data_IF_787697599081
#
_entry.id   IF_787697599081
#
_cell.length_a   1.000
_cell.length_b   1.000
_cell.length_c   1.000
_cell.angle_alpha   90.00
_cell.angle_beta   90.00
_cell.angle_gamma   90.00
#
_symmetry.space_group_name_H-M   'P 1'
#
loop_
_entity.id
_entity.type
_entity.pdbx_description
1 polymer ?
#
# COMPACT_ATOMS: atom_id res chain seq x y z
N UNK A 1 4.21 16.12 -6.12
CA UNK A 1 3.05 15.37 -6.07
C UNK A 1 2.76 14.17 -6.61
N UNK A 2 1.78 13.07 -6.35
CA UNK A 2 2.06 11.57 -6.70
C UNK A 2 0.06 11.13 -7.19
N UNK A 3 -0.24 11.59 -7.95
CA UNK A 3 -1.53 10.81 -7.94
C UNK A 3 -1.60 9.68 -8.45
N UNK A 4 -1.96 8.55 -8.60
CA UNK A 4 -2.03 6.94 -9.74
C UNK A 4 -3.33 6.37 -9.00
N UNK A 5 -3.74 6.11 -10.55
CA UNK A 5 -4.96 5.37 -10.49
C UNK A 5 -4.74 4.25 -11.76
N UNK A 6 -5.23 3.07 -11.12
CA UNK A 6 -5.28 1.94 -12.17
C UNK A 6 -6.47 0.84 -12.15
N UNK A 7 -6.71 0.48 -13.32
CA UNK A 7 -7.90 -0.46 -12.91
C UNK A 7 -7.67 -1.76 -14.13
N UNK A 8 -7.29 -3.40 -13.45
CA UNK A 8 -7.00 -3.92 -13.96
C UNK A 8 -8.31 -4.79 -13.85
N UNK A 9 -9.09 -5.51 -14.93
CA UNK A 9 -9.87 -6.30 -15.25
C UNK A 9 -9.32 -7.35 -15.98
N UNK A 10 -9.66 -8.11 -15.17
CA UNK A 10 -9.28 -10.03 -16.15
C UNK A 10 -10.64 -9.98 -16.46
N UNK A 11 -10.19 -10.51 -18.33
CA UNK A 11 -11.61 -11.34 -19.15
C UNK A 11 -12.00 -12.65 -18.39
N UNK A 12 -13.26 -13.07 -18.53
CA UNK A 12 -13.94 -14.39 -18.11
C UNK A 12 -13.10 -15.36 -18.83
N UNK A 13 -12.61 -16.36 -17.58
CA UNK A 13 -12.23 -17.35 -18.29
C UNK A 13 -13.78 -18.15 -19.29
N UNK A 14 -13.37 -18.37 -20.43
CA UNK A 14 -14.11 -18.99 -21.24
C UNK A 14 -14.77 -20.93 -20.52
N UNK A 15 -13.84 -21.41 -19.74
CA UNK A 15 -14.25 -22.83 -19.04
C UNK A 15 -15.34 -22.26 -17.97
N UNK A 16 -14.97 -21.23 -17.76
CA UNK A 16 -16.19 -20.80 -16.21
C UNK A 16 -17.37 -20.22 -16.51
N UNK A 17 -17.94 -19.82 -17.91
CA UNK A 17 -18.78 -18.99 -18.46
C UNK A 17 -19.80 -19.96 -19.24
N UNK A 18 -19.11 -21.52 -19.56
CA UNK A 18 -20.59 -22.25 -19.79
C UNK A 18 -20.89 -23.41 -18.83
N UNK A 19 -22.22 -23.12 -18.46
CA UNK A 19 -22.57 -23.87 -18.30
C UNK A 19 -22.96 -25.38 -19.11
N UNK A 20 -22.22 -26.16 -18.88
CA UNK A 20 -22.55 -27.87 -19.76
C UNK A 20 -23.83 -28.02 -19.76
N UNK A 21 -24.65 -27.80 -18.72
CA UNK A 21 -26.24 -28.82 -18.44
C UNK A 21 -26.80 -27.39 -19.51
N UNK A 22 -27.21 -26.37 -19.28
CA UNK A 22 -27.94 -25.39 -19.45
C UNK A 22 -27.64 -24.38 -20.86
N UNK A 23 -26.44 -24.70 -21.26
CA UNK A 23 -26.28 -24.02 -22.45
C UNK A 23 -26.59 -22.42 -22.63
N UNK A 24 -26.84 -21.72 -21.57
CA UNK A 24 -27.15 -20.23 -21.63
C UNK A 24 -26.04 -18.97 -21.06
N UNK A 25 -25.64 -18.22 -21.88
CA UNK A 25 -25.03 -17.25 -21.75
C UNK A 25 -25.14 -17.01 -20.44
N UNK A 26 -25.15 -17.13 -19.30
CA UNK A 26 -25.04 -16.47 -17.70
C UNK A 26 -23.87 -15.75 -17.73
N UNK A 27 -23.49 -14.70 -17.34
CA UNK A 27 -22.26 -14.42 -17.20
C UNK A 27 -21.73 -14.45 -16.62
N UNK A 28 -20.78 -15.51 -16.24
CA UNK A 28 -20.13 -15.97 -15.49
C UNK A 28 -19.46 -14.61 -14.44
N UNK A 29 -19.89 -14.36 -13.06
CA UNK A 29 -18.97 -13.29 -12.54
C UNK A 29 -17.76 -13.84 -11.91
N UNK A 30 -17.20 -14.87 -11.96
CA UNK A 30 -16.19 -15.59 -11.69
C UNK A 30 -14.74 -15.23 -12.61
N UNK A 31 -14.34 -14.21 -12.39
CA UNK A 31 -13.39 -13.86 -13.70
C UNK A 31 -13.27 -11.78 -13.94
N UNK A 32 -14.74 -11.87 -13.79
CA UNK A 32 -15.07 -9.99 -14.40
C UNK A 32 -14.25 -9.51 -12.56
N UNK A 33 -13.49 -9.40 -11.93
CA UNK A 33 -13.32 -8.69 -10.77
C UNK A 33 -12.03 -8.00 -11.52
N UNK A 34 -12.87 -6.72 -11.51
CA UNK A 34 -12.04 -5.28 -11.20
C UNK A 34 -11.50 -5.50 -9.87
N UNK A 35 -9.80 -5.03 -10.35
CA UNK A 35 -9.26 -4.63 -9.20
C UNK A 35 -8.66 -3.28 -9.49
N UNK A 36 -9.63 -2.27 -8.81
CA UNK A 36 -8.81 -1.16 -8.71
C UNK A 36 -8.38 -0.45 -7.81
N UNK A 37 -6.99 0.20 -8.21
CA UNK A 37 -6.24 0.94 -7.27
C UNK A 37 -5.94 2.14 -7.40
N UNK A 38 -5.69 2.61 -6.12
CA UNK A 38 -5.37 4.49 -6.08
C UNK A 38 -4.58 4.53 -5.03
N UNK A 39 -3.43 5.28 -5.94
CA UNK A 39 -2.76 5.97 -4.61
C UNK A 39 -2.41 7.77 -4.95
N UNK A 40 -2.57 8.10 -3.54
CA UNK A 40 -1.63 9.52 -3.38
C UNK A 40 -0.43 9.65 -2.40
N UNK A 41 0.18 10.58 -3.10
CA UNK A 41 1.21 10.39 -2.57
C UNK A 41 1.88 12.24 -2.55
N UNK A 42 2.60 12.60 -1.30
CA UNK A 42 3.28 13.74 -1.04
C UNK A 42 5.15 13.45 -0.88
N UNK A 43 5.78 13.86 -1.78
CA UNK A 43 7.26 13.55 -0.96
C UNK A 43 8.05 15.46 -0.86
N UNK A 44 8.87 15.00 0.07
CA UNK A 44 9.64 16.24 0.18
C UNK A 44 11.00 15.98 0.18
N UNK A 45 12.27 16.93 -0.26
CA UNK A 45 13.40 17.12 0.12
C UNK A 45 13.97 18.44 0.96
N UNK A 46 14.96 17.97 1.65
CA UNK A 46 15.29 19.41 2.30
C UNK A 46 16.54 19.49 2.51
N UNK A 47 17.19 20.40 1.84
CA UNK A 47 18.85 20.08 1.51
C UNK A 47 19.35 21.26 2.93
N UNK A 48 19.80 20.72 3.77
CA UNK A 48 19.87 20.93 5.30
C UNK A 48 21.46 21.85 4.87
N UNK A 49 22.35 21.26 4.21
CA UNK A 49 23.41 21.38 3.66
C UNK A 49 23.95 20.97 2.09
N UNK A 50 25.29 21.08 1.98
CA UNK A 50 25.91 20.55 0.76
C UNK A 50 26.18 18.97 0.94
N UNK A 51 26.16 18.71 2.04
CA UNK A 51 26.44 17.42 2.60
C UNK A 51 25.50 16.53 3.27
N UNK A 52 24.68 17.27 3.67
CA UNK A 52 23.33 16.68 4.08
C UNK A 52 22.23 16.34 3.94
N UNK A 53 21.10 15.66 3.56
CA UNK A 53 19.95 16.12 3.29
C UNK A 53 18.75 15.13 3.75
N UNK A 54 17.46 15.75 3.76
CA UNK A 54 16.71 15.01 4.58
C UNK A 54 15.50 14.79 3.34
N UNK A 55 14.97 13.50 3.17
CA UNK A 55 13.70 13.05 2.18
C UNK A 55 12.90 12.58 3.09
N UNK A 56 11.44 12.43 2.99
CA UNK A 56 10.44 11.49 3.39
C UNK A 56 8.86 12.10 2.46
N UNK A 57 8.38 10.78 2.67
CA UNK A 57 6.90 10.75 1.52
C UNK A 57 5.72 10.44 2.69
N UNK A 58 4.68 10.52 2.06
CA UNK A 58 3.72 10.10 2.86
C UNK A 58 2.41 9.86 1.48
N UNK A 59 2.26 8.47 1.75
CA UNK A 59 1.50 8.44 0.27
C UNK A 59 0.28 7.11 0.95
N UNK A 60 -0.83 7.50 1.05
CA UNK A 60 -2.36 6.89 1.30
C UNK A 60 -2.50 6.35 -0.07
N UNK A 61 -2.92 4.45 -0.45
CA UNK A 61 -3.28 3.50 -1.76
C UNK A 61 -4.37 2.64 -1.09
N UNK A 62 -4.67 2.41 -2.15
CA UNK A 62 -5.89 1.62 -2.04
C UNK A 62 -5.53 0.45 -2.88
N UNK A 63 -5.22 -0.76 -2.85
CA UNK A 63 -5.49 -1.66 -3.86
C UNK A 63 -3.40 -2.07 -4.19
N UNK A 64 -3.30 -2.26 -5.16
CA UNK A 64 -1.59 -2.92 -5.47
C UNK A 64 -1.10 -1.71 -6.48
N UNK A 65 -0.01 -1.05 -5.82
CA UNK A 65 0.92 0.05 -5.99
C UNK A 65 2.04 -0.27 -5.93
N UNK A 66 3.60 0.06 -6.80
CA UNK A 66 4.60 0.08 -6.69
C UNK A 66 5.15 1.38 -6.53
N UNK A 67 6.28 1.97 -5.90
CA UNK A 67 6.99 3.23 -5.84
C UNK A 67 8.25 3.02 -5.43
N UNK A 68 9.63 3.87 -6.25
CA UNK A 68 10.85 4.10 -5.46
C UNK A 68 10.62 4.94 -4.45
N UNK A 69 11.34 4.27 -3.03
CA UNK A 69 11.44 5.00 -2.16
C UNK A 69 13.04 5.18 -1.74
N UNK A 70 13.41 6.53 -1.68
CA UNK A 70 14.83 6.86 -2.16
C UNK A 70 15.77 5.89 -3.00
N UNK A 71 16.09 4.98 -2.03
CA UNK A 71 17.43 3.88 -3.23
C UNK A 71 16.40 2.71 -2.96
N UNK A 72 15.12 2.53 -2.50
CA UNK A 72 14.22 1.21 -2.80
C UNK A 72 13.25 1.04 -3.38
N UNK A 73 12.87 0.01 -3.66
CA UNK A 73 12.03 -0.52 -4.59
C UNK A 73 10.65 -1.10 -3.39
N UNK A 74 9.52 -0.82 -3.62
CA UNK A 74 8.54 -0.97 -2.82
C UNK A 74 7.31 -1.71 -3.25
N UNK A 75 6.37 -2.67 -3.14
CA UNK A 75 5.30 -2.88 -3.76
C UNK A 75 4.62 -2.70 -2.69
N UNK A 76 3.04 -2.39 -3.16
CA UNK A 76 1.87 -2.12 -1.56
C UNK A 76 0.62 -2.91 -2.49
N UNK A 77 0.22 -3.68 -1.59
CA UNK A 77 -1.43 -4.81 -2.22
C UNK A 77 -1.72 -4.70 -0.45
N UNK A 78 -3.03 -3.53 -0.64
CA UNK A 78 -4.20 -3.55 0.55
C UNK A 78 -5.39 -3.41 -0.35
N UNK A 79 -6.38 -4.19 0.77
CA UNK A 79 -7.79 -4.57 0.36
C UNK A 79 -8.94 -3.24 0.78
N UNK A 80 -7.69 -2.56 1.63
CA UNK A 80 -8.55 -1.43 2.35
C UNK A 80 -7.56 -0.10 2.09
N UNK A 81 -7.86 0.92 2.13
CA UNK A 81 -7.39 2.45 2.20
C UNK A 81 -6.37 2.25 3.47
N UNK A 82 -5.00 2.00 2.79
CA UNK A 82 -3.74 1.97 4.15
C UNK A 82 -2.78 3.46 3.49
N UNK A 83 -2.04 3.76 4.79
CA UNK A 83 -1.10 4.81 4.66
C UNK A 83 -0.02 4.28 5.14
N UNK A 84 1.20 4.54 4.24
CA UNK A 84 2.43 4.62 4.30
C UNK A 84 3.66 5.61 4.28
N UNK A 85 4.43 5.80 4.90
CA UNK A 85 5.20 6.56 5.05
C UNK A 85 6.66 6.90 5.32
N UNK A 86 7.81 7.38 4.69
CA UNK A 86 8.93 6.69 4.91
C UNK A 86 10.23 8.54 5.31
N UNK A 87 10.86 8.15 5.89
CA UNK A 87 12.02 9.45 6.00
C UNK A 87 13.63 8.58 6.26
N UNK A 88 14.11 9.61 5.08
CA UNK A 88 15.56 9.03 5.29
C UNK A 88 16.03 10.81 5.25
N UNK A 89 17.42 10.19 6.49
CA UNK A 89 18.54 11.22 6.14
C UNK A 89 19.97 10.33 5.63
N UNK A 90 20.11 11.49 4.77
CA UNK A 90 21.43 10.90 4.36
C UNK A 90 22.24 12.06 4.32
N UNK A 91 23.93 11.47 4.71
CA UNK A 91 24.88 12.83 4.76
C UNK A 91 26.28 11.91 4.24
N UNK A 92 26.88 12.92 3.83
CA UNK A 92 28.44 12.64 3.43
C UNK A 92 29.60 13.23 4.43
N UNK A 93 29.77 12.32 5.35
CA UNK A 93 30.79 12.50 6.48
C UNK A 93 31.84 12.71 6.29
N UNK A 94 32.89 12.64 4.80
CA UNK A 94 34.00 13.13 4.62
C UNK A 94 33.67 12.94 2.82
N UNK A 95 34.96 12.78 2.23
CA UNK A 95 34.91 13.07 0.59
C UNK A 95 34.50 11.58 0.07
N UNK A 96 35.46 10.59 1.24
CA UNK A 96 35.35 9.10 0.30
C UNK A 96 33.91 8.42 1.47
N UNK A 97 32.96 8.78 2.39
CA UNK A 97 32.33 8.02 3.10
C UNK A 97 31.09 8.98 3.00
N UNK A 98 29.73 7.93 2.76
CA UNK A 98 28.46 8.37 2.48
C UNK A 98 27.63 7.29 3.66
N UNK A 99 26.47 8.16 4.84
CA UNK A 99 25.81 7.27 5.65
C UNK A 99 24.45 7.70 4.79
N UNK A 100 23.32 6.64 4.88
CA UNK A 100 21.80 6.74 4.78
C UNK A 100 21.14 5.78 6.01
N UNK A 101 20.46 6.89 6.53
CA UNK A 101 19.63 6.26 7.53
C UNK A 101 18.05 6.09 7.09
N UNK A 102 17.41 5.36 6.55
CA UNK A 102 15.49 5.57 6.22
C UNK A 102 15.41 4.93 7.17
N UNK A 103 13.79 5.43 7.65
CA UNK A 103 13.07 4.75 8.59
C UNK A 103 11.55 4.43 7.72
N UNK A 104 10.93 3.63 8.26
CA UNK A 104 9.37 3.30 7.23
C UNK A 104 8.74 2.89 7.95
N UNK A 105 7.05 3.04 8.10
CA UNK A 105 5.93 2.64 8.57
C UNK A 105 4.94 2.39 7.56
N UNK A 106 4.07 1.30 7.62
CA UNK A 106 2.69 0.82 6.77
C UNK A 106 2.45 0.81 7.90
N UNK A 107 1.06 1.56 7.76
CA UNK A 107 -0.49 0.85 8.51
C UNK A 107 -1.39 0.85 7.51
N UNK A 108 -2.53 -0.46 7.57
CA UNK A 108 -3.49 -0.65 6.71
C UNK A 108 -4.89 0.02 7.70
N UNK A 109 -6.15 0.59 7.16
CA UNK A 109 -7.28 0.39 7.98
C UNK A 109 -7.50 -0.66 8.84
N UNK A 110 -8.27 -0.33 9.43
CA UNK A 110 -8.56 -1.81 10.24
C UNK A 110 -9.82 -2.05 9.43
N UNK A 111 -9.57 -4.24 9.02
CA UNK A 111 -10.47 -4.71 8.56
C UNK A 111 -11.16 -5.37 9.80
N UNK A 112 -12.70 -5.83 9.10
CA UNK A 112 -13.56 -6.37 10.16
C UNK A 112 -13.87 -7.98 9.32
N UNK A 113 -13.51 -9.07 9.95
CA UNK A 113 -14.21 -10.27 8.96
C UNK A 113 -15.66 -10.55 10.10
N UNK A 114 -16.40 -9.99 10.61
CA UNK A 114 -17.89 -9.91 10.75
C UNK A 114 -18.56 -9.59 9.68
N UNK A 115 -19.30 -10.45 9.00
CA UNK A 115 -20.36 -10.53 7.78
C UNK A 115 -21.64 -10.50 7.91
N UNK A 116 -21.85 -10.46 9.19
CA UNK A 116 -23.28 -10.27 10.19
C UNK A 116 -23.73 -9.33 11.53
N UNK A 117 -24.13 -9.16 11.46
CA UNK A 117 -24.33 -8.22 12.99
C UNK A 117 -23.69 -8.69 14.24
N UNK A 118 -23.97 -8.92 15.57
CA UNK A 118 -24.06 -9.27 16.72
C UNK A 118 -24.95 -9.78 17.06
N UNK A 119 -25.12 -11.36 16.98
CA UNK A 119 -26.77 -11.88 17.81
C UNK A 119 -27.15 -10.69 18.53
N UNK A 120 -28.28 -10.49 18.20
CA UNK A 120 -29.44 -9.54 19.08
C UNK A 120 -29.55 -8.24 18.83
N UNK A 121 -28.78 -7.79 17.59
CA UNK A 121 -29.01 -6.44 17.08
C UNK A 121 -29.92 -6.52 15.65
N UNK A 122 -31.15 -5.74 16.04
CA UNK A 122 -32.41 -4.89 15.34
C UNK A 122 -31.76 -4.26 14.23
N UNK A 123 -30.71 -3.96 13.94
CA UNK A 123 -30.57 -2.56 12.95
C UNK A 123 -29.11 -2.29 12.61
N UNK A 124 -28.72 -1.23 11.62
CA UNK A 124 -27.29 -1.15 11.50
C UNK A 124 -26.60 -0.41 12.65
N UNK A 125 -25.80 -1.65 12.97
CA UNK A 125 -24.35 -0.99 14.46
C UNK A 125 -23.66 -0.80 13.72
N UNK A 126 -23.02 0.34 13.77
CA UNK A 126 -21.97 0.91 13.70
C UNK A 126 -20.68 -0.06 14.76
N UNK A 127 -19.94 -0.54 13.84
CA UNK A 127 -19.19 -1.57 14.77
C UNK A 127 -17.95 -0.63 15.51
N UNK A 128 -18.06 -0.86 16.35
CA UNK A 128 -16.86 0.04 17.17
C UNK A 128 -15.45 -0.13 16.87
N UNK A 129 -14.74 0.80 16.15
CA UNK A 129 -13.20 0.80 15.95
C UNK A 129 -12.25 0.57 16.96
N UNK A 130 -12.74 0.97 18.29
CA UNK A 130 -12.09 0.22 19.58
C UNK A 130 -11.85 -0.86 19.92
N UNK A 131 -13.21 -2.13 19.35
CA UNK A 131 -13.12 -3.69 19.13
C UNK A 131 -12.04 -4.04 17.94
N UNK A 132 -11.49 -3.40 17.22
CA UNK A 132 -10.86 -4.14 15.85
C UNK A 132 -9.74 -4.21 16.11
N UNK A 133 -9.66 -4.91 16.45
CA UNK A 133 -8.30 -5.79 17.21
C UNK A 133 -6.89 -6.35 15.49
N UNK A 134 -7.34 -6.11 14.80
CA UNK A 134 -6.97 -6.67 13.15
C UNK A 134 -6.30 -5.49 12.52
N UNK A 135 -5.38 -5.07 12.50
CA UNK A 135 -5.03 -4.08 12.00
C UNK A 135 -3.32 -4.67 11.10
N UNK A 136 -3.19 -4.77 10.15
CA UNK A 136 -1.77 -4.87 9.64
C UNK A 136 -1.06 -3.84 9.90
N UNK A 137 0.22 -3.54 10.45
CA UNK A 137 1.30 -2.70 10.01
C UNK A 137 2.58 -3.14 10.20
N UNK A 138 3.47 -2.60 9.36
CA UNK A 138 4.89 -3.33 9.31
C UNK A 138 5.66 -1.39 9.43
N UNK A 139 6.79 -2.15 10.23
CA UNK A 139 8.06 -1.04 10.48
C UNK A 139 9.50 -1.60 9.98
N UNK A 140 10.11 -0.63 9.33
CA UNK A 140 11.31 -1.03 8.49
C UNK A 140 12.55 -0.11 8.59
N UNK A 141 13.43 -0.54 9.00
CA UNK A 141 14.72 0.27 9.76
C UNK A 141 15.84 -0.07 8.65
N UNK A 142 16.70 0.79 7.79
CA UNK A 142 17.26 0.50 7.00
C UNK A 142 18.78 1.74 7.27
N UNK A 143 20.00 0.80 7.59
CA UNK A 143 21.20 1.74 7.73
C UNK A 143 22.02 1.56 6.40
N UNK A 144 22.37 2.25 5.98
CA UNK A 144 23.50 1.89 4.34
C UNK A 144 24.81 2.68 4.68
N UNK A 145 26.04 2.04 4.52
CA UNK A 145 27.60 2.80 4.50
C UNK A 145 27.98 2.58 3.23
N UNK A 146 28.23 3.60 2.31
CA UNK A 146 28.67 3.40 1.40
C UNK A 146 30.54 4.20 1.23
N UNK A 147 31.12 3.78 0.39
CA UNK A 147 32.29 4.50 0.47
C UNK A 147 33.28 4.14 -1.04
N UNK A 148 33.44 5.47 -1.46
CA UNK A 148 33.76 5.67 -2.44
C UNK A 148 35.25 5.72 -2.83
N UNK A 149 36.11 5.19 -3.40
CA UNK A 149 37.66 5.36 -3.92
C UNK A 149 38.20 6.47 -4.76
#
# INVERSE_FOLDING_TARGET
>A
MLYANSLTQFSQRRRLSIDPVSGTNITSMVGNAGSPSEALGFTAVHNVTDRFKLLGSVLVYKGFFWNFEDTDFRVFDSPVHSMHWWVTAFSRIGDNWALRLKVSHDAAAPITNYAYPPEGTTGNVRVKWETITSQASANYVRLQVDYAF
#
